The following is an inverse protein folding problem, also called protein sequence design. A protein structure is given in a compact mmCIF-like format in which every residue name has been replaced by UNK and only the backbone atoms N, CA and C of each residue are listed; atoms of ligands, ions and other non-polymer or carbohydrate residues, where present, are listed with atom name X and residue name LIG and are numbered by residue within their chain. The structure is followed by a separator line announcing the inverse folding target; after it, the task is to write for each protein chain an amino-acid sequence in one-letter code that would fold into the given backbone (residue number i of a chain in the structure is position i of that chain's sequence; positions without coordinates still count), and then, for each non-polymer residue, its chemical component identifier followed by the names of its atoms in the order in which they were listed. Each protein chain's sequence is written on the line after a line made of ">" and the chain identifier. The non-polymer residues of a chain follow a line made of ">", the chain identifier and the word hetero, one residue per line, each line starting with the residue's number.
data_IF_305260292188
#
_entry.id   IF_305260292188
#
_cell.length_a   1.000
_cell.length_b   1.000
_cell.length_c   1.000
_cell.angle_alpha   90.00
_cell.angle_beta   90.00
_cell.angle_gamma   90.00
#
_symmetry.space_group_name_H-M   'P 1'
#
loop_
_entity.id
_entity.type
_entity.pdbx_description
1 polymer ?
#
# COMPACT_ATOMS: atom_id res chain seq x y z
N UNK A 1 58.82 -13.83 -17.44
CA UNK A 1 57.61 -12.43 -17.10
C UNK A 1 56.33 -13.07 -17.61
N UNK A 2 55.79 -14.10 -17.53
CA UNK A 2 54.93 -14.65 -18.37
C UNK A 2 53.76 -15.27 -17.34
N UNK A 3 54.32 -15.74 -16.40
CA UNK A 3 53.18 -16.15 -14.84
C UNK A 3 52.68 -15.00 -13.92
N UNK A 4 53.22 -13.87 -13.99
CA UNK A 4 52.68 -12.25 -13.41
C UNK A 4 51.44 -12.06 -13.96
N UNK A 5 51.54 -12.13 -14.93
CA UNK A 5 49.64 -11.78 -16.10
C UNK A 5 48.75 -12.48 -15.37
N UNK A 6 48.64 -14.09 -15.21
CA UNK A 6 47.77 -14.91 -15.01
C UNK A 6 47.29 -14.52 -13.53
N UNK A 7 48.62 -14.24 -12.77
CA UNK A 7 48.25 -14.10 -11.13
C UNK A 7 47.68 -12.68 -10.93
N UNK A 8 47.60 -12.08 -11.63
CA UNK A 8 47.54 -10.60 -11.76
C UNK A 8 45.76 -10.60 -12.00
N UNK A 9 45.15 -11.11 -13.11
CA UNK A 9 43.55 -11.34 -13.45
C UNK A 9 43.09 -11.87 -12.51
N UNK A 10 43.86 -13.04 -11.65
CA UNK A 10 42.92 -13.89 -10.86
C UNK A 10 42.67 -13.11 -9.46
N UNK A 11 43.92 -12.05 -8.84
CA UNK A 11 43.52 -11.66 -8.19
C UNK A 11 42.74 -10.77 -8.31
N UNK A 12 42.77 -10.00 -9.77
CA UNK A 12 41.01 -9.07 -9.92
C UNK A 12 40.13 -9.90 -9.72
N UNK A 13 39.80 -10.77 -10.24
CA UNK A 13 38.53 -11.36 -10.42
C UNK A 13 38.12 -11.61 -9.11
N UNK A 14 38.94 -11.70 -7.98
CA UNK A 14 38.79 -12.41 -6.31
C UNK A 14 38.01 -10.69 -6.12
N UNK A 15 38.97 -9.29 -6.09
CA UNK A 15 38.87 -8.26 -5.57
C UNK A 15 37.20 -7.98 -6.39
N UNK A 16 36.65 -8.54 -7.30
CA UNK A 16 35.06 -7.89 -7.43
C UNK A 16 34.25 -8.30 -6.46
N UNK A 17 33.59 -7.68 -5.80
CA UNK A 17 32.69 -7.80 -4.80
C UNK A 17 31.89 -8.64 -5.34
N UNK A 18 30.90 -9.83 -5.10
CA UNK A 18 30.06 -10.32 -5.28
C UNK A 18 29.01 -9.23 -5.17
N UNK A 19 28.38 -8.42 -6.28
CA UNK A 19 27.13 -8.05 -6.30
C UNK A 19 26.38 -8.86 -5.48
N UNK A 20 26.39 -9.55 -4.17
CA UNK A 20 25.29 -10.18 -3.96
C UNK A 20 23.90 -9.59 -4.18
N UNK A 21 23.34 -10.11 -5.07
CA UNK A 21 21.91 -10.30 -5.20
C UNK A 21 21.19 -9.73 -3.60
N UNK A 22 21.07 -8.99 -3.09
CA UNK A 22 20.52 -8.85 -1.98
C UNK A 22 19.80 -9.58 -2.25
N UNK A 23 19.61 -10.37 -0.36
CA UNK A 23 18.66 -11.45 -0.39
C UNK A 23 17.41 -10.23 -0.54
N UNK A 24 16.03 -10.57 -1.43
CA UNK A 24 15.02 -9.60 -1.51
C UNK A 24 14.48 -10.61 -0.27
N UNK A 25 14.95 -10.00 0.80
CA UNK A 25 14.37 -10.84 2.78
C UNK A 25 13.54 -10.17 2.91
N UNK A 26 12.53 -9.34 1.40
CA UNK A 26 10.85 -8.98 1.69
C UNK A 26 10.28 -10.21 2.48
N UNK A 27 10.40 -10.33 3.77
CA UNK A 27 9.66 -11.19 4.50
C UNK A 27 8.28 -10.63 3.98
N UNK A 28 7.66 -11.92 3.57
CA UNK A 28 6.20 -12.04 3.39
C UNK A 28 5.13 -10.62 3.89
N UNK A 29 4.74 -10.05 2.94
CA UNK A 29 3.41 -9.68 2.63
C UNK A 29 2.91 -8.85 3.77
N UNK A 30 3.74 -8.48 5.35
CA UNK A 30 2.88 -7.98 6.43
C UNK A 30 3.51 -6.79 7.02
N UNK A 31 2.97 -5.82 7.35
CA UNK A 31 3.24 -4.60 8.27
C UNK A 31 3.96 -3.71 6.98
N UNK A 32 3.38 -3.15 5.39
CA UNK A 32 3.73 -2.76 4.37
C UNK A 32 3.79 -1.27 5.42
N UNK A 33 4.76 -0.24 4.90
CA UNK A 33 4.73 1.49 5.23
C UNK A 33 4.24 1.98 3.95
N UNK A 34 3.51 3.11 4.24
CA UNK A 34 2.89 3.95 3.20
C UNK A 34 4.00 3.82 1.68
N UNK A 35 2.74 3.86 0.89
CA UNK A 35 4.25 3.92 -0.72
C UNK A 35 4.30 2.71 -0.80
N UNK A 36 4.82 1.70 -0.14
CA UNK A 36 4.69 0.34 -0.50
C UNK A 36 3.92 -0.19 -1.70
N UNK A 37 4.23 -1.24 -2.58
CA UNK A 37 3.51 -2.20 -2.69
C UNK A 37 2.46 -3.39 -2.27
N UNK A 38 1.56 -2.82 -1.99
CA UNK A 38 0.36 -3.85 -1.72
C UNK A 38 -0.66 -4.48 -2.33
N UNK A 39 -1.23 -6.05 -1.72
CA UNK A 39 -2.18 -6.32 -2.50
C UNK A 39 -3.82 -6.53 -1.63
N UNK A 40 -3.41 -5.87 -0.82
CA UNK A 40 -4.46 -6.60 0.29
C UNK A 40 -4.60 -5.44 1.36
N UNK A 41 -5.36 -4.44 1.94
CA UNK A 41 -5.38 -3.33 3.24
C UNK A 41 -4.38 -4.12 4.19
N UNK A 42 -5.00 -5.06 4.74
CA UNK A 42 -4.09 -5.94 5.82
C UNK A 42 -2.67 -6.31 5.87
N UNK A 43 -1.86 -5.73 4.96
CA UNK A 43 -0.23 -5.92 4.25
C UNK A 43 0.22 -4.63 4.85
N UNK A 44 -0.78 -3.46 5.11
CA UNK A 44 -0.68 -2.31 5.30
C UNK A 44 -0.36 -1.72 7.28
N UNK A 45 0.19 -1.08 7.42
CA UNK A 45 0.15 -0.71 8.92
C UNK A 45 -0.71 0.31 8.76
N UNK A 46 -0.80 0.68 8.07
CA UNK A 46 -2.29 1.99 8.03
C UNK A 46 -3.35 1.56 8.02
N UNK A 47 -3.71 0.18 7.65
CA UNK A 47 -4.72 -0.76 7.30
C UNK A 47 -5.27 -0.10 5.99
N UNK A 48 -4.71 0.47 4.97
CA UNK A 48 -5.20 0.87 3.63
C UNK A 48 -4.43 0.73 2.65
N UNK A 49 -4.94 -0.43 1.39
CA UNK A 49 -4.20 -0.77 0.47
C UNK A 49 -5.11 0.15 -1.14
N UNK A 50 -4.10 0.91 -1.37
CA UNK A 50 -5.18 2.01 -2.25
C UNK A 50 -4.39 1.78 -3.97
N UNK A 51 -5.71 2.38 -4.64
CA UNK A 51 -4.98 2.21 -6.30
C UNK A 51 -5.96 3.28 -7.02
N UNK A 52 -5.17 4.20 -7.81
CA UNK A 52 -5.68 5.17 -8.45
C UNK A 52 -6.70 4.69 -9.53
N UNK A 53 -6.76 3.35 -9.98
CA UNK A 53 -7.74 3.03 -11.24
C UNK A 53 -7.85 1.54 -11.19
N UNK A 54 -8.52 1.20 -11.89
CA UNK A 54 -9.02 -0.88 -11.80
C UNK A 54 -7.82 -1.48 -12.36
N UNK A 55 -6.65 -0.90 -13.20
CA UNK A 55 -5.75 -1.24 -14.02
C UNK A 55 -4.19 -0.33 -12.95
N UNK A 56 -4.46 0.36 -12.09
CA UNK A 56 -3.61 0.51 -11.33
C UNK A 56 -2.45 -0.87 -10.27
N UNK A 57 -1.30 -0.19 -10.01
CA UNK A 57 -0.64 -1.25 -8.95
C UNK A 57 -1.42 -0.14 -7.79
N UNK A 58 -1.60 -1.35 -6.69
CA UNK A 58 -2.11 -0.50 -5.58
C UNK A 58 -0.65 -0.50 -4.33
N UNK A 59 -0.72 0.32 -3.47
CA UNK A 59 0.17 1.02 -2.49
C UNK A 59 -0.77 1.42 -1.39
N UNK A 60 0.32 1.30 -0.02
CA UNK A 60 -0.09 1.37 0.65
C UNK A 60 -0.38 3.07 1.10
N UNK A 61 -1.47 3.51 2.04
CA UNK A 61 -1.65 4.56 1.60
C UNK A 61 -2.53 5.14 3.34
N UNK A 62 -2.32 6.45 3.88
CA UNK A 62 -2.67 6.72 5.01
C UNK A 62 -4.44 6.41 5.05
N UNK A 63 -5.56 6.33 6.13
CA UNK A 63 -6.74 6.40 6.08
C UNK A 63 -7.12 7.92 5.67
N UNK A 64 -8.58 8.17 5.76
CA UNK A 64 -8.98 9.59 5.44
C UNK A 64 -9.25 10.07 6.81
N UNK A 65 -8.54 11.16 7.23
CA UNK A 65 -8.81 11.72 7.90
C UNK A 65 -10.41 12.38 7.77
N UNK A 66 -10.92 13.37 9.17
CA UNK A 66 -12.33 14.24 9.01
C UNK A 66 -12.18 14.97 7.98
N UNK A 67 -13.58 14.85 7.16
CA UNK A 67 -13.73 15.86 6.38
C UNK A 67 -12.84 15.21 4.85
N UNK A 68 -12.56 14.51 4.80
CA UNK A 68 -11.72 13.89 3.07
C UNK A 68 -12.49 13.17 2.61
N UNK A 69 -12.68 12.66 1.55
CA UNK A 69 -13.00 11.67 0.96
C UNK A 69 -12.58 9.99 1.37
N UNK A 70 -13.50 9.38 1.57
CA UNK A 70 -13.53 7.87 1.67
C UNK A 70 -14.53 6.96 0.78
N UNK A 71 -14.05 5.96 1.04
CA UNK A 71 -15.30 5.05 0.72
C UNK A 71 -15.72 4.21 2.05
N UNK A 72 -16.72 3.38 2.09
CA UNK A 72 -16.79 2.67 3.12
C UNK A 72 -16.20 1.19 2.80
N UNK A 73 -16.13 0.50 4.21
CA UNK A 73 -15.05 -1.16 3.95
C UNK A 73 -15.86 -1.76 3.45
N UNK A 74 -14.84 -2.58 2.58
CA UNK A 74 -15.78 -3.13 1.12
C UNK A 74 -14.55 -4.77 1.47
N UNK A 75 -15.32 -6.19 1.50
CA UNK A 75 -14.91 -7.32 1.29
C UNK A 75 -13.41 -7.23 0.46
N UNK A 76 -13.29 -6.62 -0.52
CA UNK A 76 -12.22 -6.80 -1.32
C UNK A 76 -10.74 -6.22 -0.83
N UNK A 77 -10.94 -4.94 0.15
CA UNK A 77 -10.21 -4.27 0.72
C UNK A 77 -8.96 -4.22 0.21
N UNK A 78 -8.97 -3.54 -1.14
CA UNK A 78 -8.33 -2.59 -1.48
C UNK A 78 -9.04 -1.55 -1.95
N UNK A 79 -8.87 -0.41 -2.30
CA UNK A 79 -9.40 0.87 -2.47
C UNK A 79 -9.44 1.89 -3.58
N UNK A 80 -10.76 2.63 -3.82
CA UNK A 80 -9.82 3.67 -4.65
C UNK A 80 -9.77 5.04 -3.67
N UNK A 81 -10.53 4.85 -2.75
CA UNK A 81 -10.85 6.07 -1.58
C UNK A 81 -10.47 5.33 0.07
N UNK A 82 -9.65 5.61 0.45
CA UNK A 82 -9.27 4.81 2.29
C UNK A 82 -10.19 4.76 2.80
N UNK A 83 -10.68 3.95 3.56
CA UNK A 83 -11.51 4.08 4.24
C UNK A 83 -11.47 5.51 5.72
N UNK A 84 -12.00 5.19 6.31
CA UNK A 84 -11.83 6.46 7.78
C UNK A 84 -10.96 6.00 8.71
N UNK A 85 -10.40 6.83 9.23
CA UNK A 85 -9.65 6.66 10.74
C UNK A 85 -10.64 6.11 11.70
N UNK A 86 -9.84 5.44 12.67
CA UNK A 86 -10.69 5.09 13.76
C UNK A 86 -11.57 6.04 14.36
N UNK A 87 -12.68 6.06 14.87
CA UNK A 87 -13.66 7.04 15.19
C UNK A 87 -14.37 7.74 14.22
N UNK A 88 -13.94 7.58 13.03
CA UNK A 88 -15.34 8.39 12.02
C UNK A 88 -15.80 7.71 11.13
N UNK A 89 -16.99 7.92 10.50
CA UNK A 89 -18.00 7.31 9.53
C UNK A 89 -18.05 7.80 8.23
N UNK A 90 -17.48 7.26 7.32
CA UNK A 90 -17.88 7.61 5.69
C UNK A 90 -18.82 7.82 5.55
N UNK A 91 -19.79 8.96 5.67
CA UNK A 91 -21.47 9.30 5.20
C UNK A 91 -21.04 9.55 3.62
N UNK A 92 -21.65 8.40 3.26
CA UNK A 92 -22.41 8.13 1.61
C UNK A 92 -23.67 7.56 1.57
N UNK A 93 -24.50 7.89 0.33
CA UNK A 93 -25.61 7.07 -0.28
C UNK A 93 -24.82 5.95 -0.56
N UNK A 94 -25.30 5.10 0.39
CA UNK A 94 -24.58 3.35 -0.05
C UNK A 94 -25.21 2.74 -1.74
N UNK A 95 -25.47 2.43 -2.91
CA UNK A 95 -26.52 1.80 -3.93
C UNK A 95 -25.50 0.58 -3.62
N UNK A 96 -26.76 -0.54 -4.53
CA UNK A 96 -26.12 -1.80 -4.77
C UNK A 96 -25.35 -1.87 -5.52
N UNK A 97 -25.09 -1.19 -6.96
CA UNK A 97 -24.24 -1.01 -7.64
C UNK A 97 -23.09 -1.00 -6.95
N UNK A 98 -23.00 0.53 -6.56
CA UNK A 98 -21.58 1.02 -5.64
C UNK A 98 -20.90 0.24 -4.87
N UNK A 99 -21.83 -0.59 -4.04
CA UNK A 99 -21.12 -1.31 -2.60
C UNK A 99 -20.55 -2.86 -3.21
N UNK A 100 -21.29 -2.97 -4.82
CA UNK A 100 -20.27 -4.00 -5.52
C UNK A 100 -19.01 -3.87 -5.89
N UNK A 101 -19.14 -2.73 -6.38
CA UNK A 101 -18.03 -2.08 -7.23
C UNK A 101 -17.05 -1.17 -6.30
N UNK A 102 -17.13 -0.77 -4.92
CA UNK A 102 -16.32 -0.19 -4.37
C UNK A 102 -16.24 1.41 -5.19
N UNK A 103 -17.70 1.62 -5.16
CA UNK A 103 -17.55 3.08 -5.86
C UNK A 103 -18.36 4.02 -5.00
N UNK A 104 -18.87 3.68 -3.89
CA UNK A 104 -20.29 4.34 -3.00
C UNK A 104 -19.21 5.50 -2.45
N UNK A 105 -18.23 6.45 -3.05
CA UNK A 105 -17.78 7.83 -1.98
C UNK A 105 -18.38 8.40 -1.43
N UNK A 106 -17.74 8.73 0.07
CA UNK A 106 -18.47 9.35 0.72
C UNK A 106 -17.45 10.47 1.24
N UNK A 107 -17.38 11.18 2.60
CA UNK A 107 -16.98 12.05 3.65
C UNK A 107 -16.78 11.34 4.66
N UNK A 108 -15.57 11.50 5.69
CA UNK A 108 -15.73 11.22 7.05
C UNK A 108 -16.12 12.13 7.81
N UNK A 109 -17.10 11.76 8.78
CA UNK A 109 -17.28 12.55 9.25
C UNK A 109 -17.68 11.92 11.30
N UNK A 110 -17.13 12.90 12.27
CA UNK A 110 -17.50 12.37 13.87
C UNK A 110 -19.19 12.27 13.71
N UNK A 111 -19.25 10.68 14.22
CA UNK A 111 -20.77 10.39 14.58
C UNK A 111 -21.23 11.36 15.59
N UNK A 112 -20.94 12.63 16.08
CA UNK A 112 -21.08 13.23 17.04
C UNK A 112 -21.39 14.69 16.75
N UNK A 113 -20.71 15.04 15.20
CA UNK A 113 -21.55 16.00 14.59
C UNK A 113 -22.14 16.16 14.02
N UNK A 114 -22.76 14.84 13.09
CA UNK A 114 -23.58 14.62 12.14
C UNK A 114 -24.60 14.69 12.95
N UNK A 115 -24.75 13.88 14.25
CA UNK A 115 -25.99 14.02 14.97
C UNK A 115 -26.57 15.43 15.62
N UNK A 116 -25.82 16.33 15.29
CA UNK A 116 -26.05 17.91 15.89
C UNK A 116 -26.60 19.02 14.48
N UNK A 117 -26.83 17.93 13.32
CA UNK A 117 -27.24 19.02 12.04
C UNK A 117 -28.83 18.12 11.78
#
# INVERSE_FOLDING_TARGET
>A
MAKVLPACLLLALLLLPPALLAPQERGLIFNLDTGELCLQSAQCKSGCCHRTDGLSLARCAPKAAETQECSPKSLYGVYYKCPCESGLTCETDRTIVGSITNTDFGICMDPHESRRR
#
